data_IF_144374878224
#
_entry.id   IF_144374878224
#
_cell.length_a   1.000
_cell.length_b   1.000
_cell.length_c   1.000
_cell.angle_alpha   90.00
_cell.angle_beta   90.00
_cell.angle_gamma   90.00
#
_symmetry.space_group_name_H-M   'P 1'
#
loop_
_entity.id
_entity.type
_entity.pdbx_description
1 polymer ?
#
# COMPACT_ATOMS: atom_id res chain seq x y z
N UNK A 1 -12.18 -1.72 -2.46
CA UNK A 1 -11.85 -1.12 -3.65
C UNK A 1 -10.85 -1.70 -3.97
N UNK A 2 -9.69 -1.56 -4.14
CA UNK A 2 -8.37 -2.42 -4.83
C UNK A 2 -8.72 -3.67 -5.63
N UNK A 3 -9.47 -4.66 -4.90
CA UNK A 3 -10.37 -5.76 -5.38
C UNK A 3 -11.09 -5.57 -6.52
N UNK A 4 -11.67 -4.63 -6.49
CA UNK A 4 -13.21 -4.59 -7.10
C UNK A 4 -12.40 -3.16 -7.98
N UNK A 5 -11.35 -2.65 -8.02
CA UNK A 5 -10.88 -1.89 -9.20
C UNK A 5 -11.52 -0.39 -8.70
N UNK A 6 -11.86 -0.18 -7.89
CA UNK A 6 -12.09 0.90 -7.53
C UNK A 6 -11.60 1.62 -7.09
N UNK A 7 -10.42 2.33 -7.91
CA UNK A 7 -9.50 3.35 -7.57
C UNK A 7 -9.71 4.79 -6.99
N UNK A 8 -10.94 5.27 -7.68
CA UNK A 8 -11.51 6.48 -7.37
C UNK A 8 -11.73 6.75 -6.08
N UNK A 9 -12.44 5.52 -5.97
CA UNK A 9 -13.16 5.30 -4.08
C UNK A 9 -12.34 4.98 -3.26
N UNK A 10 -10.51 3.98 -3.31
CA UNK A 10 -9.61 4.02 -2.56
C UNK A 10 -9.40 5.44 -2.72
N UNK A 11 -8.86 6.06 -3.85
CA UNK A 11 -8.19 7.50 -3.05
C UNK A 11 -8.87 8.54 -1.87
N UNK A 12 -10.86 8.35 -1.68
CA UNK A 12 -10.94 8.80 -0.63
C UNK A 12 -10.55 8.43 0.79
N UNK A 13 -10.04 7.14 1.04
CA UNK A 13 -9.54 6.94 2.00
C UNK A 13 -8.43 7.58 2.26
N UNK A 14 -7.42 8.35 1.85
CA UNK A 14 -6.46 9.08 1.76
C UNK A 14 -6.88 10.67 2.29
N UNK A 15 -6.07 11.05 3.54
CA UNK A 15 -6.25 12.36 3.51
C UNK A 15 -5.03 12.61 2.19
N UNK A 16 -4.71 14.61 2.33
CA UNK A 16 -4.15 14.90 1.27
C UNK A 16 -2.68 14.92 1.31
N UNK A 17 -2.28 15.11 3.01
CA UNK A 17 -1.54 14.90 3.51
C UNK A 17 -0.52 13.57 4.05
N UNK A 18 -1.10 12.58 3.01
CA UNK A 18 -0.95 11.42 3.57
C UNK A 18 0.67 10.71 3.21
N UNK A 19 1.51 10.57 3.84
CA UNK A 19 2.82 10.04 3.71
C UNK A 19 2.38 8.30 3.27
N UNK A 20 2.57 7.83 2.32
CA UNK A 20 2.53 6.41 1.78
C UNK A 20 4.01 5.93 1.53
N UNK A 21 4.33 5.12 2.39
CA UNK A 21 6.00 4.36 2.45
C UNK A 21 5.95 2.79 2.50
N UNK A 22 6.72 2.31 1.83
CA UNK A 22 7.30 1.11 1.13
C UNK A 22 8.45 0.80 1.37
N UNK A 23 8.82 0.48 2.63
CA UNK A 23 10.48 0.56 2.78
C UNK A 23 11.10 -0.95 2.11
N UNK A 24 12.76 -0.75 1.73
CA UNK A 24 13.29 -2.01 1.16
C UNK A 24 14.24 -2.74 2.45
N UNK A 25 13.98 -4.34 2.05
CA UNK A 25 15.23 -4.42 3.12
C UNK A 25 16.30 -4.53 2.55
N UNK A 26 17.85 -3.99 3.26
CA UNK A 26 19.02 -3.91 3.15
C UNK A 26 19.76 -5.08 2.84
N UNK A 27 21.01 -4.99 2.12
CA UNK A 27 21.92 -6.68 2.48
C UNK A 27 21.99 -6.98 3.62
N UNK A 28 21.70 -6.17 4.60
CA UNK A 28 22.14 -6.85 6.33
C UNK A 28 20.79 -7.24 6.97
N UNK A 29 19.71 -7.60 5.95
CA UNK A 29 18.45 -7.80 6.65
C UNK A 29 18.02 -6.80 7.43
N UNK A 30 18.25 -5.68 7.48
CA UNK A 30 17.54 -4.25 8.07
C UNK A 30 16.53 -3.98 7.21
N UNK A 31 15.09 -3.30 7.84
CA UNK A 31 14.62 -2.20 7.21
C UNK A 31 15.48 -1.15 6.85
N UNK A 32 15.17 -0.53 5.39
CA UNK A 32 15.85 1.49 5.39
C UNK A 32 14.62 1.71 6.47
N UNK A 33 15.02 2.89 7.11
CA UNK A 33 14.47 3.44 8.22
C UNK A 33 14.32 4.69 7.62
N UNK A 34 14.78 5.52 6.60
CA UNK A 34 14.23 6.92 6.37
C UNK A 34 14.04 7.28 4.87
N UNK A 35 12.68 7.62 4.22
CA UNK A 35 12.60 7.38 2.89
C UNK A 35 13.47 8.68 2.12
N UNK A 36 13.79 9.82 2.77
CA UNK A 36 14.78 10.82 2.07
C UNK A 36 16.32 10.07 2.24
N UNK A 37 16.76 9.55 2.88
CA UNK A 37 17.83 8.90 2.37
C UNK A 37 18.22 7.66 2.17
N UNK A 38 17.28 6.65 2.02
CA UNK A 38 17.06 5.35 1.89
C UNK A 38 16.36 4.86 0.79
N UNK A 39 16.52 3.80 0.04
CA UNK A 39 15.99 3.06 -1.02
C UNK A 39 14.53 2.80 -0.35
N UNK A 40 13.59 2.99 -1.16
CA UNK A 40 12.03 2.38 -0.77
C UNK A 40 11.87 1.72 -2.20
N UNK A 41 10.82 0.72 -1.73
CA UNK A 41 10.17 0.60 -2.61
C UNK A 41 9.51 1.14 -3.41
N UNK A 42 8.16 1.69 -2.46
CA UNK A 42 7.12 2.73 -2.79
C UNK A 42 7.37 4.22 -1.84
N UNK A 43 7.69 4.80 -2.19
CA UNK A 43 7.59 6.47 -1.20
C UNK A 43 6.55 7.95 -1.87
N UNK A 44 5.91 7.96 -1.54
CA UNK A 44 4.97 9.72 -1.66
C UNK A 44 4.74 10.26 -0.44
N UNK A 45 4.76 11.37 -0.49
CA UNK A 45 5.02 12.34 0.57
C UNK A 45 3.60 12.93 1.07
N UNK A 46 2.66 12.43 -0.31
CA UNK A 46 1.43 13.83 0.08
C UNK A 46 0.74 12.40 -0.94
N UNK A 47 -0.79 13.07 -1.32
CA UNK A 47 -2.03 11.87 -1.78
C UNK A 47 -1.49 11.93 -3.78
N UNK A 48 -0.91 13.08 -3.95
CA UNK A 48 -0.98 13.61 -5.27
C UNK A 48 -0.09 12.48 -6.01
N UNK A 49 1.42 11.87 -5.34
CA UNK A 49 1.77 10.51 -5.48
C UNK A 49 0.59 9.26 -5.98
N UNK A 50 -0.53 9.28 -5.07
CA UNK A 50 -1.24 7.91 -5.36
C UNK A 50 -2.28 8.37 -6.58
N UNK A 51 -2.58 9.67 -6.88
CA UNK A 51 -3.35 9.90 -7.91
C UNK A 51 -2.62 9.86 -9.13
N UNK A 52 -1.24 10.49 -9.03
CA UNK A 52 -0.57 10.11 -10.23
C UNK A 52 -0.28 8.78 -10.77
N UNK A 53 -0.43 7.81 -9.64
CA UNK A 53 -0.29 6.20 -9.67
C UNK A 53 -1.92 5.56 -10.32
N UNK A 54 -2.93 6.15 -9.56
CA UNK A 54 -4.16 5.84 -10.45
C UNK A 54 -4.25 5.77 -12.04
N UNK A 55 -4.04 7.60 -12.25
CA UNK A 55 -3.62 7.96 -13.57
C UNK A 55 -3.16 6.96 -14.47
N UNK A 56 -1.81 6.33 -13.87
CA UNK A 56 -1.04 5.54 -15.15
C UNK A 56 -1.84 4.41 -15.32
N UNK A 57 -2.59 3.53 -14.01
CA UNK A 57 -2.83 2.34 -14.28
C UNK A 57 -4.09 2.48 -14.94
N UNK A 58 -4.89 3.62 -15.02
CA UNK A 58 -5.98 4.23 -16.16
C UNK A 58 -5.73 4.08 -17.65
N UNK A 59 -4.62 4.61 -18.06
CA UNK A 59 -4.25 5.46 -19.28
C UNK A 59 -3.40 3.90 -19.59
N UNK A 60 -3.54 2.59 -19.45
CA UNK A 60 -2.60 1.74 -19.38
C UNK A 60 -0.79 1.54 -19.91
N UNK A 61 -0.38 2.80 -19.07
CA UNK A 61 0.74 3.22 -19.59
C UNK A 61 1.65 2.20 -18.36
N UNK A 62 1.06 1.30 -17.56
CA UNK A 62 1.29 0.50 -16.54
C UNK A 62 1.71 -0.57 -16.83
N UNK A 63 2.86 -1.29 -17.31
CA UNK A 63 3.03 -2.78 -17.43
C UNK A 63 2.88 -3.70 -16.45
N UNK A 64 2.45 -3.45 -15.21
CA UNK A 64 1.56 -3.99 -14.40
C UNK A 64 0.42 -4.26 -14.58
N UNK A 65 -0.83 -3.65 -15.02
CA UNK A 65 -1.80 -3.53 -15.66
C UNK A 65 -2.05 -3.44 -17.14
N UNK A 66 -1.12 -3.97 -18.03
CA UNK A 66 -1.77 -3.87 -19.53
C UNK A 66 -2.71 -5.37 -19.50
N UNK A 67 -3.20 -5.74 -20.49
CA UNK A 67 -4.34 -6.52 -21.00
C UNK A 67 -3.06 -8.26 -20.52
N UNK A 68 -3.90 -9.17 -20.03
CA UNK A 68 -4.46 -9.59 -19.08
C UNK A 68 -4.83 -8.71 -17.84
N UNK A 69 -5.78 -7.67 -17.66
CA UNK A 69 -5.54 -7.41 -15.68
C UNK A 69 -5.28 -8.20 -14.91
N UNK A 70 -4.84 -7.95 -13.40
CA UNK A 70 -4.36 -8.74 -12.78
C UNK A 70 -5.88 -8.41 -11.97
N UNK A 71 -6.23 -9.82 -11.47
CA UNK A 71 -7.53 -10.15 -9.84
C UNK A 71 -6.70 -10.14 -8.97
N UNK A 72 -6.80 -9.57 -7.89
CA UNK A 72 -6.61 -9.29 -6.24
C UNK A 72 -7.19 -9.96 -5.77
N UNK A 73 -7.19 -10.33 -4.54
CA UNK A 73 -8.04 -10.47 -2.90
C UNK A 73 -6.81 -10.24 -1.96
N UNK A 74 -7.10 -9.18 -1.08
CA UNK A 74 -6.61 -8.82 0.13
C UNK A 74 -7.28 -9.19 1.46
N UNK A 75 -6.56 -9.61 1.94
CA UNK A 75 -6.87 -10.35 3.34
C UNK A 75 -6.26 -9.39 4.38
N UNK A 76 -6.64 -8.95 5.76
CA UNK A 76 -6.11 -8.39 7.01
C UNK A 76 -6.34 -9.17 7.84
N UNK A 77 -5.57 -9.55 8.31
CA UNK A 77 -5.47 -10.58 9.83
C UNK A 77 -5.10 -9.58 10.96
N UNK A 78 -5.12 -10.07 12.29
CA UNK A 78 -4.19 -9.64 13.82
C UNK A 78 -4.21 -8.43 13.80
N UNK A 79 -5.15 -7.49 13.37
CA UNK A 79 -5.47 -6.01 13.97
C UNK A 79 -4.75 -5.87 15.52
N UNK A 80 -4.04 -4.99 15.43
CA UNK A 80 -3.48 -4.29 16.56
C UNK A 80 -4.18 -3.11 16.74
N UNK A 81 -4.49 -2.23 17.75
CA UNK A 81 -4.05 -1.30 17.74
C UNK A 81 -3.13 -0.32 19.09
N UNK A 82 -2.29 -0.15 18.36
CA UNK A 82 -0.87 0.49 19.09
C UNK A 82 -0.75 1.57 19.89
N UNK A 83 -1.44 2.67 19.62
CA UNK A 83 -1.86 3.89 20.43
C UNK A 83 -2.94 4.50 20.25
N UNK A 84 -3.77 4.94 20.89
CA UNK A 84 -4.71 6.41 20.56
C UNK A 84 -4.63 7.84 21.24
N UNK A 85 -4.39 8.43 20.42
CA UNK A 85 -4.25 10.35 20.77
C UNK A 85 -5.31 11.18 20.25
N UNK A 86 -6.74 10.41 21.40
CA UNK A 86 -8.19 11.37 20.65
C UNK A 86 -8.73 10.67 19.55
N UNK A 87 -8.52 11.47 18.27
CA UNK A 87 -9.35 10.66 17.23
C UNK A 87 -8.42 10.59 16.25
N UNK A 88 -6.89 10.55 16.61
CA UNK A 88 -6.10 9.62 16.04
C UNK A 88 -5.83 8.50 16.61
N UNK A 89 -5.66 7.47 15.49
CA UNK A 89 -5.33 5.97 16.35
C UNK A 89 -4.34 5.70 15.42
N UNK A 90 -3.13 4.83 15.75
CA UNK A 90 -2.17 3.82 15.31
C UNK A 90 -2.19 2.75 15.63
N UNK A 91 -2.49 1.87 14.15
CA UNK A 91 -3.06 0.74 13.77
C UNK A 91 -1.76 -0.46 13.23
N UNK A 92 -1.44 -2.00 13.86
CA UNK A 92 -0.45 -2.40 13.20
C UNK A 92 -1.56 -4.03 12.77
N UNK A 93 -1.29 -4.33 11.47
CA UNK A 93 -2.24 -5.50 11.33
C UNK A 93 -0.68 -6.25 10.33
N UNK A 94 -1.22 -7.67 10.07
CA UNK A 94 -0.77 -8.29 8.77
C UNK A 94 -1.49 -8.78 8.03
N UNK A 95 -1.38 -8.76 6.97
CA UNK A 95 -1.90 -8.90 5.97
C UNK A 95 -0.73 -9.71 4.30
N UNK A 96 -1.98 -10.60 3.77
CA UNK A 96 -1.89 -11.40 2.51
C UNK A 96 -2.81 -10.74 1.73
N UNK A 97 -1.90 -10.81 0.36
CA UNK A 97 -2.96 -10.82 -0.71
C UNK A 97 -2.26 -11.47 -2.12
N UNK A 98 -3.33 -11.85 -2.51
CA UNK A 98 -3.13 -13.22 -3.70
C UNK A 98 -3.66 -12.36 -4.94
N UNK A 99 -2.57 -12.70 -6.08
CA UNK A 99 -2.12 -11.89 -7.46
C UNK A 99 -2.48 -12.73 -8.10
N UNK A 100 -3.24 -12.69 -9.31
CA UNK A 100 -3.92 -13.13 -9.77
C UNK A 100 -3.60 -12.81 -11.57
N UNK A 101 -2.37 -13.55 -12.40
CA UNK A 101 -2.35 -12.85 -14.21
C UNK A 101 -1.24 -14.07 -14.41
N UNK A 102 -1.77 -14.04 -15.57
CA UNK A 102 -1.46 -15.18 -16.75
C UNK A 102 -1.38 -16.28 -16.54
N UNK A 103 -2.54 -16.92 -15.60
CA UNK A 103 -2.68 -18.15 -14.90
C UNK A 103 -1.54 -18.64 -13.89
N UNK A 104 -1.15 -17.63 -13.45
CA UNK A 104 -0.10 -17.67 -12.21
C UNK A 104 -0.88 -16.89 -10.92
N UNK A 105 -0.90 -17.53 -9.95
CA UNK A 105 -1.06 -16.98 -8.49
C UNK A 105 0.35 -16.30 -8.02
N UNK A 106 0.25 -15.17 -7.72
CA UNK A 106 1.68 -14.86 -6.80
C UNK A 106 0.93 -14.11 -5.31
N UNK A 107 1.55 -14.65 -4.41
CA UNK A 107 1.11 -14.36 -3.08
C UNK A 107 2.28 -12.96 -2.67
N UNK A 108 1.62 -11.98 -1.81
CA UNK A 108 2.36 -11.23 -1.82
C UNK A 108 1.37 -10.96 -0.10
N UNK A 109 2.66 -10.97 0.96
CA UNK A 109 2.55 -10.71 2.53
C UNK A 109 3.18 -9.85 3.23
N UNK A 110 2.76 -9.24 4.03
CA UNK A 110 3.79 -8.31 5.48
C UNK A 110 2.80 -8.11 6.44
N UNK A 111 3.31 -6.79 7.23
CA UNK A 111 2.89 -6.22 7.99
C UNK A 111 2.28 -4.60 7.53
N UNK A 112 1.60 -4.14 7.93
CA UNK A 112 1.37 -2.45 7.73
C UNK A 112 1.37 -1.64 9.07
N UNK A 113 1.73 -0.58 9.23
CA UNK A 113 1.14 0.30 10.24
C UNK A 113 0.63 1.66 9.72
N UNK A 114 -0.93 1.78 10.05
CA UNK A 114 -1.63 2.86 9.70
C UNK A 114 -1.75 4.02 10.63
N UNK A 115 -1.71 5.00 10.49
CA UNK A 115 -2.31 6.43 11.45
C UNK A 115 -3.35 6.60 10.42
N UNK A 116 -4.51 6.88 11.27
CA UNK A 116 -5.75 6.86 10.67
C UNK A 116 -6.67 8.08 11.64
N UNK A 117 -6.94 8.99 11.16
CA UNK A 117 -7.36 10.02 11.58
C UNK A 117 -9.46 10.15 11.59
N UNK A 118 -9.87 10.15 12.80
CA UNK A 118 -11.75 9.55 13.08
C UNK A 118 -12.08 10.71 13.06
N UNK A 119 -11.02 12.16 13.00
CA UNK A 119 -12.30 13.46 13.46
C UNK A 119 -13.17 14.06 12.15
N UNK A 120 -13.29 13.73 11.46
CA UNK A 120 -14.09 13.49 10.33
C UNK A 120 -15.15 12.67 10.49
N UNK A 121 -15.95 12.97 9.34
CA UNK A 121 -17.62 11.56 9.04
C UNK A 121 -17.06 10.57 8.73
N UNK A 122 -15.52 10.58 7.83
CA UNK A 122 -15.21 9.25 7.28
C UNK A 122 -13.77 9.32 8.03
N UNK A 123 -13.66 8.41 8.65
CA UNK A 123 -12.03 7.90 8.92
C UNK A 123 -10.78 8.17 7.20
N UNK A 124 -9.82 8.74 7.43
CA UNK A 124 -8.85 9.01 6.78
C UNK A 124 -7.31 8.69 7.40
N UNK A 125 -7.00 8.16 6.07
CA UNK A 125 -5.41 7.22 6.38
C UNK A 125 -4.77 8.41 6.18
N UNK A 126 -4.00 8.82 7.15
CA UNK A 126 -2.59 9.86 7.32
C UNK A 126 -1.38 9.23 7.13
N UNK A 127 -1.05 8.04 7.49
CA UNK A 127 0.18 7.48 7.06
C UNK A 127 0.41 5.76 6.84
N UNK A 128 0.65 5.69 5.92
CA UNK A 128 0.25 4.02 5.22
C UNK A 128 2.19 3.77 5.70
N UNK A 129 2.33 2.90 6.28
CA UNK A 129 3.80 2.36 6.22
C UNK A 129 3.47 0.62 6.20
N UNK A 130 4.04 0.16 4.76
CA UNK A 130 4.43 -1.29 4.51
C UNK A 130 5.34 -1.68 4.25
N UNK A 131 5.14 -2.56 5.19
CA UNK A 131 6.62 -3.87 5.11
C UNK A 131 6.10 -4.94 4.24
N UNK A 132 6.79 -5.15 3.16
CA UNK A 132 6.72 -6.63 2.66
C UNK A 132 7.66 -7.28 2.80
N UNK A 133 7.37 -8.46 3.49
CA UNK A 133 8.08 -9.32 3.96
C UNK A 133 9.21 -10.86 2.73
N UNK A 134 8.24 -11.04 1.65
CA UNK A 134 8.36 -11.67 0.80
C UNK A 134 8.53 -11.15 -0.56
N UNK A 135 10.36 -9.96 -0.31
CA UNK A 135 10.56 -9.00 -1.30
C UNK A 135 11.53 -9.87 -2.49
N UNK A 136 11.26 -10.58 -2.31
CA UNK A 136 11.85 -11.30 -3.87
C UNK A 136 10.68 -11.21 -4.80
N UNK A 137 10.80 -9.84 -5.71
CA UNK A 137 9.79 -9.64 -6.68
C UNK A 137 9.89 -10.26 -7.84
N UNK A 138 9.17 -10.91 -8.94
CA UNK A 138 9.54 -11.22 -9.96
C UNK A 138 9.07 -10.15 -11.16
N UNK A 139 8.11 -9.11 -10.92
CA UNK A 139 7.77 -8.17 -11.34
C UNK A 139 7.22 -7.08 -10.62
N UNK A 140 6.77 -5.95 -11.52
CA UNK A 140 6.46 -4.39 -11.08
C UNK A 140 5.52 -4.66 -9.78
N UNK A 141 5.92 -3.73 -8.99
CA UNK A 141 5.02 -4.04 -7.49
C UNK A 141 4.58 -2.36 -8.32
N UNK A 142 2.86 -2.87 -7.62
CA UNK A 142 2.21 -1.72 -7.94
C UNK A 142 1.29 -1.55 -6.22
N UNK A 143 0.55 -0.47 -6.18
CA UNK A 143 -0.14 -0.18 -5.21
C UNK A 143 -0.86 -0.77 -5.08
N UNK A 144 -1.85 -1.67 -5.50
CA UNK A 144 -2.89 -3.21 -5.88
C UNK A 144 -2.60 -4.30 -5.68
N UNK A 145 -1.22 -4.59 -4.49
CA UNK A 145 -0.33 -5.40 -3.83
C UNK A 145 -0.46 -6.07 -2.76
N UNK A 146 -0.97 -4.47 -2.25
CA UNK A 146 -0.77 -4.16 -0.77
C UNK A 146 -1.88 -3.79 0.00
#
# INVERSE_FOLDING_TARGET
YLDDREFEKWLTCYADDVEYWMPSWGDDDLLTEDPQTDISLIYYENKGGLEDRVFRIRTERSSATSIPEPRTSHNINNVEVIERRGDIVDVRFNWHTMYFRYKTVDPYYGTSFYTIDFSGETPLIRRKTVVLKNDYIHHVVDIYHF
#
